data_IF_733230634690
#
_entry.id   IF_733230634690
#
_cell.length_a   1.000
_cell.length_b   1.000
_cell.length_c   1.000
_cell.angle_alpha   90.00
_cell.angle_beta   90.00
_cell.angle_gamma   90.00
#
_symmetry.space_group_name_H-M   'P 1'
#
loop_
_entity.id
_entity.type
_entity.pdbx_description
1 polymer ?
#
# COMPACT_ATOMS: atom_id res chain seq x y z
N UNK A 1 1.56 22.33 16.02
CA UNK A 1 2.24 23.30 15.72
C UNK A 1 3.57 23.15 15.72
N UNK A 2 3.98 23.09 14.11
CA UNK A 2 5.56 22.86 13.84
C UNK A 2 6.06 21.68 13.51
N UNK A 3 5.52 20.69 13.31
CA UNK A 3 5.57 19.27 12.14
C UNK A 3 5.32 19.62 10.84
N UNK A 4 5.87 19.07 10.18
CA UNK A 4 6.07 18.73 8.73
C UNK A 4 4.28 18.23 8.05
N UNK A 5 3.83 19.07 7.32
CA UNK A 5 2.63 18.43 6.64
C UNK A 5 2.60 17.12 5.84
N UNK A 6 2.20 16.15 6.32
CA UNK A 6 2.46 14.92 5.69
C UNK A 6 1.16 13.90 5.60
N UNK A 7 1.74 12.40 4.60
CA UNK A 7 0.34 11.63 4.73
C UNK A 7 1.52 10.19 5.43
N UNK A 8 1.22 9.54 6.30
CA UNK A 8 1.46 8.06 6.50
C UNK A 8 1.06 6.99 6.21
N UNK A 9 1.28 6.36 5.47
CA UNK A 9 1.42 4.79 4.80
C UNK A 9 1.28 3.93 6.38
N UNK A 10 0.17 3.43 6.46
CA UNK A 10 -0.50 2.84 7.25
C UNK A 10 -0.52 1.08 6.80
N UNK A 11 0.63 0.40 6.78
CA UNK A 11 0.56 -0.82 5.81
C UNK A 11 -0.41 -2.11 5.56
N UNK A 12 -0.73 -2.03 7.29
CA UNK A 12 -1.51 -2.94 7.44
C UNK A 12 -1.17 -4.45 7.59
N UNK A 13 -2.25 -5.47 8.28
CA UNK A 13 -1.74 -6.77 8.47
C UNK A 13 -1.22 -7.31 7.31
N UNK A 14 -1.30 -6.83 6.10
CA UNK A 14 -0.18 -7.47 4.97
C UNK A 14 0.98 -6.88 4.31
N UNK A 15 1.22 -5.75 5.36
CA UNK A 15 2.65 -4.76 4.94
C UNK A 15 4.04 -5.51 4.71
N UNK A 16 4.29 -6.76 5.48
CA UNK A 16 5.66 -7.53 5.49
C UNK A 16 5.39 -8.64 4.64
N UNK A 17 5.37 -8.85 3.14
CA UNK A 17 5.19 -9.84 2.76
C UNK A 17 6.44 -10.20 2.17
N UNK A 18 7.76 -11.03 2.53
CA UNK A 18 8.52 -11.65 2.18
C UNK A 18 8.41 -12.39 0.90
N UNK A 19 8.81 -12.64 -0.20
CA UNK A 19 8.66 -13.42 -1.09
C UNK A 19 9.68 -15.01 -0.84
N UNK A 20 8.87 -15.96 -0.56
CA UNK A 20 8.78 -17.33 -0.43
C UNK A 20 10.08 -17.97 -1.74
N UNK A 21 11.03 -17.30 -1.98
CA UNK A 21 12.25 -17.45 -2.77
C UNK A 21 13.19 -17.84 -2.14
N UNK A 22 14.40 -18.14 -3.06
CA UNK A 22 15.79 -18.45 -2.97
C UNK A 22 16.35 -17.37 -3.88
N UNK A 23 17.45 -16.59 -3.34
CA UNK A 23 18.34 -15.43 -3.91
C UNK A 23 18.24 -15.86 -5.54
N UNK A 24 18.45 -16.38 -6.18
CA UNK A 24 18.34 -16.94 -7.28
C UNK A 24 17.44 -17.91 -8.09
N UNK A 25 16.07 -17.23 -7.56
CA UNK A 25 14.97 -17.67 -7.79
C UNK A 25 14.51 -16.92 -9.27
N UNK A 26 14.49 -17.66 -10.26
CA UNK A 26 13.78 -16.94 -11.92
C UNK A 26 13.07 -15.46 -12.01
N UNK A 27 11.83 -16.21 -10.96
CA UNK A 27 10.61 -15.01 -10.85
C UNK A 27 11.33 -14.01 -10.29
N UNK A 28 11.99 -13.89 -9.07
CA UNK A 28 12.74 -12.59 -8.06
C UNK A 28 13.80 -11.99 -9.26
N UNK A 29 14.37 -12.70 -10.33
CA UNK A 29 14.61 -11.52 -11.27
C UNK A 29 14.44 -11.43 -11.94
N UNK A 30 13.25 -11.43 -12.09
CA UNK A 30 11.57 -10.55 -13.36
C UNK A 30 11.05 -9.47 -12.20
N UNK A 31 10.90 -10.13 -11.04
CA UNK A 31 9.96 -9.21 -9.99
C UNK A 31 10.86 -8.75 -8.71
N UNK A 32 12.35 -8.08 -9.77
CA UNK A 32 12.91 -7.39 -8.23
C UNK A 32 12.22 -6.49 -7.24
N UNK A 33 11.09 -6.03 -7.75
CA UNK A 33 9.89 -4.93 -7.10
C UNK A 33 9.64 -5.97 -5.85
N UNK A 34 9.95 -6.69 -5.83
CA UNK A 34 9.02 -7.94 -4.71
C UNK A 34 10.46 -7.96 -3.36
N UNK A 35 11.63 -7.76 -3.43
CA UNK A 35 12.74 -7.66 -2.60
C UNK A 35 12.43 -6.64 -1.67
N UNK A 36 11.59 -5.97 -1.51
CA UNK A 36 11.32 -4.78 -0.28
C UNK A 36 9.78 -4.37 -0.71
N UNK A 37 9.28 -4.13 0.83
CA UNK A 37 7.97 -3.87 0.95
C UNK A 37 7.60 -2.44 0.00
N UNK A 38 8.92 -1.27 0.04
CA UNK A 38 8.69 0.17 -0.04
C UNK A 38 9.90 0.65 -1.19
N UNK A 39 9.31 1.01 -1.97
CA UNK A 39 10.33 1.72 -2.62
C UNK A 39 10.24 3.20 -2.58
N UNK A 40 11.04 4.12 -2.67
CA UNK A 40 10.58 5.61 -3.15
C UNK A 40 11.82 6.01 -4.45
N UNK A 41 11.27 6.59 -5.51
CA UNK A 41 12.12 6.86 -6.68
C UNK A 41 11.92 8.57 -7.07
N UNK A 42 13.08 9.06 -7.60
CA UNK A 42 12.52 10.29 -7.68
C UNK A 42 11.86 10.42 -9.38
N UNK A 43 10.77 11.53 -9.41
CA UNK A 43 9.50 10.82 -10.69
C UNK A 43 10.72 10.75 -11.91
N UNK A 44 10.14 10.18 -12.54
CA UNK A 44 10.38 10.10 -13.90
C UNK A 44 9.39 9.74 -14.74
N UNK A 45 8.89 10.11 -16.07
CA UNK A 45 7.27 10.08 -17.14
C UNK A 45 7.84 8.79 -17.81
N UNK A 46 9.08 8.08 -17.70
CA UNK A 46 8.98 6.62 -18.41
C UNK A 46 9.08 5.72 -17.06
N UNK A 47 9.32 5.75 -15.96
CA UNK A 47 9.39 4.98 -15.04
C UNK A 47 7.78 4.67 -14.42
N UNK A 48 7.33 3.72 -15.20
CA UNK A 48 5.65 2.96 -14.78
C UNK A 48 5.70 2.02 -14.45
N UNK A 49 6.23 0.99 -15.10
CA UNK A 49 6.19 -0.39 -14.59
C UNK A 49 7.24 -1.17 -13.97
N UNK A 50 7.26 -1.26 -12.59
CA UNK A 50 8.24 -1.84 -11.54
C UNK A 50 8.69 -3.05 -11.60
N UNK A 51 8.24 -3.72 -12.97
CA UNK A 51 8.85 -4.57 -13.04
C UNK A 51 9.47 -4.88 -14.71
N UNK A 52 9.35 -3.23 -15.04
CA UNK A 52 9.68 -3.41 -16.56
C UNK A 52 8.84 -3.31 -17.63
N UNK A 53 9.34 -2.79 -18.49
CA UNK A 53 8.24 -2.97 -19.53
C UNK A 53 7.94 -4.46 -20.34
N UNK A 54 8.69 -5.35 -20.32
CA UNK A 54 8.60 -7.00 -21.10
C UNK A 54 8.68 -7.97 -20.00
N UNK A 55 8.19 -7.81 -19.14
CA UNK A 55 8.58 -8.34 -17.77
C UNK A 55 8.42 -10.32 -18.02
N UNK A 56 7.19 -10.54 -19.03
CA UNK A 56 7.38 -12.05 -19.48
C UNK A 56 8.59 -12.67 -20.20
N UNK A 57 8.97 -12.00 -21.42
CA UNK A 57 9.52 -12.00 -22.16
C UNK A 57 11.58 -11.36 -21.77
N UNK A 58 11.68 -10.87 -20.72
CA UNK A 58 12.68 -10.49 -20.27
C UNK A 58 14.02 -11.70 -20.26
N UNK A 59 15.12 -11.91 -20.00
CA UNK A 59 15.98 -12.78 -20.07
C UNK A 59 16.16 -12.20 -18.14
N UNK A 60 16.62 -13.79 -17.77
CA UNK A 60 17.15 -13.26 -16.25
C UNK A 60 18.30 -12.22 -16.06
N UNK A 61 18.98 -12.05 -17.28
CA UNK A 61 20.36 -11.28 -16.51
C UNK A 61 20.18 -10.19 -16.97
N UNK A 62 18.79 -9.75 -17.36
CA UNK A 62 18.84 -8.00 -17.85
C UNK A 62 17.63 -7.60 -16.62
N UNK A 63 18.40 -6.50 -15.86
CA UNK A 63 17.99 -5.86 -15.17
C UNK A 63 17.00 -4.99 -16.05
N UNK A 64 15.77 -4.48 -14.80
CA UNK A 64 14.61 -3.30 -15.00
C UNK A 64 13.78 -3.22 -14.27
N UNK A 65 13.21 -2.19 -14.39
CA UNK A 65 12.15 -1.90 -13.50
C UNK A 65 12.51 -0.89 -12.08
N UNK A 66 11.79 -1.35 -10.98
CA UNK A 66 12.74 -0.69 -9.97
C UNK A 66 14.12 -0.95 -9.25
N UNK A 67 14.47 -1.99 -9.70
CA UNK A 67 15.91 -2.88 -9.08
C UNK A 67 16.83 -1.80 -10.54
N UNK A 68 16.16 -1.58 -11.18
CA UNK A 68 17.71 -0.77 -11.95
C UNK A 68 16.94 0.60 -11.75
N UNK A 69 16.32 1.23 -11.76
CA UNK A 69 16.12 2.74 -11.24
C UNK A 69 16.42 3.39 -10.34
N UNK A 70 16.73 2.52 -8.53
CA UNK A 70 17.40 2.54 -8.08
C UNK A 70 18.57 2.80 -7.93
N UNK A 71 19.40 2.06 -8.52
CA UNK A 71 21.09 1.67 -8.75
C UNK A 71 21.65 3.35 -9.50
N UNK A 72 21.00 4.13 -9.73
CA UNK A 72 20.91 5.51 -10.18
C UNK A 72 21.00 5.96 -9.34
N UNK A 73 20.72 6.11 -7.98
CA UNK A 73 21.13 6.73 -6.46
C UNK A 73 20.87 8.12 -6.67
N UNK A 74 19.16 8.37 -7.55
CA UNK A 74 18.91 9.97 -7.70
C UNK A 74 18.78 10.61 -6.04
N UNK A 75 18.54 11.70 -5.67
CA UNK A 75 17.92 12.25 -4.70
C UNK A 75 16.86 12.64 -4.70
N UNK A 76 16.06 11.99 -3.57
CA UNK A 76 14.64 12.19 -3.39
C UNK A 76 14.38 13.38 -2.18
N UNK A 77 15.46 14.09 -1.43
CA UNK A 77 15.09 14.83 -0.40
C UNK A 77 14.24 16.37 -1.57
N UNK A 78 13.35 16.80 -1.30
CA UNK A 78 13.00 18.05 -1.60
C UNK A 78 12.74 17.85 -3.10
N UNK A 79 12.68 16.88 -3.74
CA UNK A 79 12.50 16.42 -5.18
C UNK A 79 10.53 15.84 -5.47
N UNK A 80 10.50 15.79 -6.53
CA UNK A 80 9.05 15.46 -6.69
C UNK A 80 8.89 13.67 -6.76
N UNK A 81 8.59 12.80 -6.47
CA UNK A 81 9.11 11.34 -5.70
C UNK A 81 6.82 10.61 -5.84
N UNK A 82 8.13 9.42 -6.40
CA UNK A 82 6.69 8.10 -6.33
C UNK A 82 7.24 7.22 -5.29
N UNK A 83 6.09 6.93 -4.62
CA UNK A 83 6.36 5.89 -3.55
C UNK A 83 5.58 4.53 -4.24
N UNK A 84 6.55 3.36 -4.04
CA UNK A 84 5.95 2.26 -4.58
C UNK A 84 5.70 1.23 -3.43
N UNK A 85 4.79 0.85 -3.02
CA UNK A 85 4.13 0.07 -1.95
C UNK A 85 3.63 -1.50 -2.76
N UNK A 86 4.38 -1.92 -2.08
CA UNK A 86 4.27 -3.91 -2.11
C UNK A 86 3.76 -4.61 -0.76
N UNK A 87 2.89 -4.99 -1.37
CA UNK A 87 1.92 -5.73 -0.38
C UNK A 87 1.09 -6.77 -0.82
N UNK A 88 0.73 -7.48 0.29
CA UNK A 88 0.00 -9.00 -0.68
C UNK A 88 -0.11 -10.32 0.66
N UNK A 89 -0.36 -11.23 0.36
CA UNK A 89 -0.45 -12.53 1.48
C UNK A 89 0.19 -13.97 0.39
N UNK A 90 0.42 -14.45 1.63
CA UNK A 90 1.07 -16.20 1.40
C UNK A 90 -0.28 -16.94 1.54
N UNK A 91 -0.94 -17.43 0.30
CA UNK A 91 -1.97 -17.95 0.24
C UNK A 91 -1.69 -19.35 0.64
N UNK A 92 -2.01 -19.83 1.49
CA UNK A 92 -2.19 -21.15 2.19
C UNK A 92 -3.39 -21.50 2.22
N UNK A 93 -3.36 -22.69 1.06
CA UNK A 93 -4.94 -23.24 0.48
C UNK A 93 -5.50 -23.83 1.59
N UNK A 94 -7.17 -23.20 2.00
CA UNK A 94 -7.22 -24.43 3.17
C UNK A 94 -8.77 -24.60 2.05
N UNK A 95 -8.92 -26.19 3.27
CA UNK A 95 -10.41 -26.89 2.56
C UNK A 95 -11.50 -26.13 1.80
N UNK A 96 -12.02 -24.40 3.08
CA UNK A 96 -12.78 -23.92 2.70
C UNK A 96 -12.50 -22.82 1.09
N UNK A 97 -11.21 -23.50 0.92
CA UNK A 97 -11.45 -22.52 -0.31
C UNK A 97 -11.89 -23.07 -1.99
N UNK A 98 -12.45 -24.49 -1.57
CA UNK A 98 -13.17 -25.49 -2.51
C UNK A 98 -14.45 -25.36 -2.34
N UNK A 99 -15.07 -25.62 -3.20
CA UNK A 99 -15.16 -25.43 -4.55
C UNK A 99 -15.36 -23.80 -5.57
N UNK A 100 -14.96 -22.58 -4.63
CA UNK A 100 -15.06 -21.30 -4.01
C UNK A 100 -14.96 -21.15 -3.24
N UNK A 101 -13.53 -20.05 -3.38
CA UNK A 101 -12.65 -19.42 -2.53
C UNK A 101 -13.71 -18.24 -2.03
N UNK A 102 -13.60 -18.02 -0.78
CA UNK A 102 -14.75 -17.27 -0.10
C UNK A 102 -13.67 -15.86 -0.05
N UNK A 103 -14.08 -14.92 -0.24
CA UNK A 103 -13.50 -13.50 0.09
C UNK A 103 -12.37 -13.09 0.72
N UNK A 104 -11.19 -13.13 1.02
CA UNK A 104 -10.17 -12.28 1.35
C UNK A 104 -9.28 -11.06 1.25
N UNK A 105 -9.38 -9.54 2.50
CA UNK A 105 -9.25 -8.81 2.39
C UNK A 105 -8.03 -8.55 2.59
N UNK A 106 -7.67 -7.91 1.83
CA UNK A 106 -5.66 -7.41 1.64
C UNK A 106 -5.60 -5.31 1.76
N UNK A 107 -4.96 -4.91 2.15
CA UNK A 107 -5.16 -3.50 2.08
C UNK A 107 -3.99 -2.64 3.12
N UNK A 108 -4.17 -1.37 2.60
CA UNK A 108 -3.24 -0.75 3.28
C UNK A 108 -3.93 0.67 3.44
N UNK A 109 -3.57 1.33 4.12
CA UNK A 109 -4.23 3.19 4.67
C UNK A 109 -3.15 4.18 4.52
N UNK A 110 -4.04 5.03 3.76
CA UNK A 110 -2.78 6.19 4.09
C UNK A 110 -3.69 7.53 4.73
N UNK A 111 -3.07 8.21 6.00
CA UNK A 111 -3.85 8.93 6.87
C UNK A 111 -3.07 10.15 6.97
N UNK A 112 -3.75 11.29 6.33
CA UNK A 112 -2.86 12.63 7.45
C UNK A 112 -2.18 12.35 8.22
N UNK A 113 -0.78 12.97 8.34
CA UNK A 113 -0.24 12.86 9.60
C UNK A 113 0.31 14.75 9.72
N UNK A 114 -0.11 15.48 10.98
CA UNK A 114 0.49 16.70 10.85
C UNK A 114 -0.29 17.86 9.38
N UNK A 115 -1.40 16.94 8.76
CA UNK A 115 -2.08 17.49 7.40
C UNK A 115 -3.01 18.85 7.96
N UNK A 116 -3.68 18.28 8.62
CA UNK A 116 -4.85 19.66 9.68
C UNK A 116 -4.14 19.93 10.50
N UNK A 117 -5.06 21.22 11.01
CA UNK A 117 -4.71 22.12 12.28
C UNK A 117 -5.94 21.11 13.21
N UNK A 118 -6.83 20.80 13.25
CA UNK A 118 -8.02 19.93 13.45
C UNK A 118 -8.42 18.77 12.29
N UNK A 119 -9.45 18.31 13.46
CA UNK A 119 -10.26 16.83 12.93
C UNK A 119 -11.06 17.30 11.64
N UNK A 120 -10.18 17.05 10.39
CA UNK A 120 -11.55 17.58 9.19
C UNK A 120 -12.75 17.34 8.98
N UNK A 121 -13.31 16.57 10.20
CA UNK A 121 -14.54 15.90 10.41
C UNK A 121 -15.37 16.90 11.37
N UNK A 122 -14.57 17.61 11.93
CA UNK A 122 -15.51 18.49 13.33
C UNK A 122 -16.59 18.93 12.77
N UNK A 123 -16.94 19.80 11.74
CA UNK A 123 -18.12 19.94 11.24
C UNK A 123 -18.78 19.29 10.52
N UNK A 124 -19.03 17.65 10.35
CA UNK A 124 -19.56 16.76 9.82
C UNK A 124 -21.22 16.76 10.24
N UNK A 125 -22.26 16.87 9.94
CA UNK A 125 -23.85 17.24 10.74
C UNK A 125 -23.68 15.23 10.73
N UNK A 126 -24.22 15.14 11.69
CA UNK A 126 -24.55 13.19 12.02
C UNK A 126 -25.51 13.36 11.20
N UNK A 127 -25.48 12.37 10.54
CA UNK A 127 -26.86 11.91 9.99
C UNK A 127 -27.33 11.16 10.83
N UNK A 128 -29.03 11.57 10.97
CA UNK A 128 -30.20 10.68 11.48
C UNK A 128 -30.08 9.54 11.17
N UNK A 129 -29.84 8.91 12.76
CA UNK A 129 -30.59 7.32 12.57
C UNK A 129 -32.15 7.35 12.23
N UNK A 130 -32.49 6.42 11.15
CA UNK A 130 -33.69 6.25 10.96
C UNK A 130 -33.98 4.96 12.17
N UNK A 131 -33.37 5.07 12.90
CA UNK A 131 -34.09 4.71 14.19
C UNK A 131 -35.12 4.86 14.82
N UNK A 132 -36.31 4.37 15.32
CA UNK A 132 -37.63 4.30 15.94
C UNK A 132 -37.05 5.28 17.26
N UNK A 133 -37.68 6.43 17.46
CA UNK A 133 -37.47 7.24 18.48
C UNK A 133 -37.44 6.36 19.69
N UNK A 134 -36.18 5.89 20.11
CA UNK A 134 -36.23 5.21 21.67
C UNK A 134 -36.53 6.46 22.67
N UNK A 135 -37.76 6.20 22.98
CA UNK A 135 -38.80 6.93 23.66
C UNK A 135 -37.72 7.57 24.52
N UNK A 136 -37.98 9.13 24.51
CA UNK A 136 -37.32 9.75 25.21
C UNK A 136 -38.07 9.92 26.56
N UNK A 137 -37.67 9.23 27.95
CA UNK A 137 -37.98 9.05 29.10
C UNK A 137 -37.50 10.15 29.74
N UNK A 138 -38.71 11.09 29.05
CA UNK A 138 -38.97 12.01 30.47
C UNK A 138 -39.24 11.45 31.82
N UNK A 139 -38.29 11.81 32.72
CA UNK A 139 -38.90 12.40 33.87
C UNK A 139 -39.98 11.64 34.61
N UNK A 140 -39.48 10.33 35.48
CA UNK A 140 -40.21 10.39 36.91
C UNK A 140 -39.52 9.83 37.44
N UNK A 141 -38.70 10.11 38.18
CA UNK A 141 -38.53 9.78 39.78
C UNK A 141 -37.05 10.78 40.28
#
# INVERSE_FOLDING_TARGET
VGEATAWRLDPGAGSALKPAAQPDATYLMRAGFLKKNLWVTSYDPAERYPSGAFPSQRGPSQPDGLEAWVERDRSIDGADVVLWHVFGVHHVVRLEDYPVMPTEHVGFAIKPCGFFDASPCVDVPCTACDAPPHDAVRSRL
#
